data_IF_110006389954
#
_entry.id   IF_110006389954
#
_cell.length_a   1.000
_cell.length_b   1.000
_cell.length_c   1.000
_cell.angle_alpha   90.00
_cell.angle_beta   90.00
_cell.angle_gamma   90.00
#
_symmetry.space_group_name_H-M   'P 1'
#
loop_
_entity.id
_entity.type
_entity.pdbx_description
1 polymer ?
#
# COMPACT_ATOMS: atom_id res chain seq x y z
N UNK A 1 24.66 16.35 -12.70
CA UNK A 1 25.12 15.60 -11.12
C UNK A 1 26.07 14.59 -12.09
N UNK A 2 25.75 13.59 -12.29
CA UNK A 2 26.09 12.12 -12.98
C UNK A 2 27.04 12.15 -14.39
N UNK A 3 27.13 13.80 -15.01
CA UNK A 3 27.49 13.61 -15.83
C UNK A 3 29.44 13.69 -15.99
N UNK A 4 29.72 14.14 -14.74
CA UNK A 4 31.26 13.59 -14.55
C UNK A 4 31.34 12.32 -14.68
N UNK A 5 30.45 11.29 -14.98
CA UNK A 5 30.96 9.88 -14.76
C UNK A 5 31.05 9.34 -16.07
N UNK A 6 31.16 10.56 -17.12
CA UNK A 6 31.17 9.83 -18.84
C UNK A 6 32.21 10.23 -19.24
N UNK A 7 32.46 9.17 -20.14
CA UNK A 7 33.79 9.71 -20.71
C UNK A 7 33.61 10.55 -22.02
N UNK A 8 34.54 10.71 -22.53
CA UNK A 8 34.94 11.52 -23.78
C UNK A 8 33.64 11.62 -24.92
N UNK A 9 33.36 10.07 -25.20
CA UNK A 9 32.48 9.95 -26.07
C UNK A 9 30.85 9.76 -26.07
N UNK A 10 30.89 10.67 -24.36
CA UNK A 10 29.82 10.30 -23.77
C UNK A 10 29.06 9.42 -23.36
N UNK A 11 29.83 8.13 -23.26
CA UNK A 11 29.42 7.20 -22.26
C UNK A 11 29.56 6.75 -21.25
N UNK A 12 28.90 6.13 -20.28
CA UNK A 12 29.11 5.98 -18.80
C UNK A 12 30.69 5.48 -18.65
N UNK A 13 31.78 5.28 -18.02
CA UNK A 13 32.69 4.74 -17.60
C UNK A 13 32.56 3.51 -16.75
N UNK A 14 32.51 2.26 -17.59
CA UNK A 14 32.24 1.22 -16.96
C UNK A 14 33.29 0.61 -16.36
N UNK A 15 34.66 0.71 -17.16
CA UNK A 15 35.95 0.66 -16.24
C UNK A 15 36.12 0.58 -14.87
N UNK A 16 35.36 1.77 -14.32
CA UNK A 16 36.17 2.10 -12.79
C UNK A 16 34.63 1.68 -11.92
N UNK A 17 33.31 1.21 -12.68
CA UNK A 17 32.19 0.79 -11.96
C UNK A 17 32.01 -0.50 -11.66
N UNK A 18 32.49 -1.09 -12.23
CA UNK A 18 33.04 -2.60 -12.31
C UNK A 18 33.84 -3.11 -10.63
N UNK A 19 34.65 -2.04 -10.32
CA UNK A 19 35.51 -2.14 -8.87
C UNK A 19 34.91 -1.63 -7.69
N UNK A 20 34.11 -0.66 -7.72
CA UNK A 20 33.32 -0.45 -6.82
C UNK A 20 31.38 -0.43 -7.07
N UNK A 21 31.44 -1.66 -5.74
CA UNK A 21 30.35 -2.24 -6.24
C UNK A 21 28.98 -1.72 -5.05
N UNK A 22 29.58 -0.78 -3.77
CA UNK A 22 28.49 -0.29 -3.05
C UNK A 22 28.48 0.99 -3.92
N UNK A 23 29.47 1.57 -4.58
CA UNK A 23 29.09 2.99 -5.60
C UNK A 23 28.16 2.50 -6.63
N UNK A 24 28.37 0.90 -7.38
CA UNK A 24 27.40 0.65 -8.31
C UNK A 24 25.62 0.30 -7.75
N UNK A 25 25.54 -0.10 -6.35
CA UNK A 25 24.21 -0.58 -5.99
C UNK A 25 23.75 0.90 -5.50
N UNK A 26 24.59 2.08 -5.31
CA UNK A 26 23.77 3.29 -4.90
C UNK A 26 23.39 4.33 -5.91
N UNK A 27 24.35 3.90 -7.11
CA UNK A 27 23.99 4.37 -8.39
C UNK A 27 22.25 3.48 -9.04
N UNK A 28 22.64 2.27 -8.89
CA UNK A 28 21.18 1.73 -9.05
C UNK A 28 19.70 2.41 -8.48
N UNK A 29 20.14 2.55 -7.00
CA UNK A 29 19.28 3.12 -6.25
C UNK A 29 18.73 4.42 -6.39
N UNK A 30 19.78 5.75 -6.67
CA UNK A 30 19.76 6.47 -7.07
C UNK A 30 18.67 6.74 -8.72
N UNK A 31 19.28 6.27 -9.40
CA UNK A 31 18.52 5.92 -11.04
C UNK A 31 16.94 5.25 -10.51
N UNK A 32 16.27 5.03 -9.75
CA UNK A 32 14.73 4.75 -9.69
C UNK A 32 14.29 6.06 -9.30
N UNK A 33 14.73 7.10 -8.80
CA UNK A 33 14.18 8.39 -8.44
C UNK A 33 14.33 9.23 -9.81
N UNK A 34 13.88 8.28 -10.49
CA UNK A 34 14.33 9.56 -11.87
C UNK A 34 13.09 9.80 -12.66
N UNK A 35 12.90 11.30 -13.37
CA UNK A 35 11.46 11.48 -13.72
C UNK A 35 11.42 11.49 -15.23
N UNK A 36 10.46 11.24 -15.57
CA UNK A 36 10.35 11.66 -17.16
C UNK A 36 10.71 13.09 -17.90
N UNK A 37 12.09 12.20 -18.79
CA UNK A 37 12.80 12.91 -19.35
C UNK A 37 14.36 13.52 -19.15
N UNK A 38 14.65 12.60 -17.56
CA UNK A 38 16.00 12.66 -17.18
C UNK A 38 16.84 11.11 -17.74
N UNK A 39 16.97 11.23 -18.87
CA UNK A 39 17.76 10.03 -19.58
C UNK A 39 19.14 9.78 -19.56
N UNK A 40 19.28 10.83 -18.57
CA UNK A 40 21.13 10.21 -17.90
C UNK A 40 20.48 9.45 -16.49
N UNK A 41 19.39 8.96 -15.63
CA UNK A 41 19.07 8.59 -15.04
C UNK A 41 18.88 6.90 -15.94
N UNK A 42 17.50 7.06 -16.29
CA UNK A 42 17.53 5.80 -17.39
C UNK A 42 19.04 5.34 -17.50
N UNK A 43 19.73 5.87 -18.57
CA UNK A 43 20.93 5.38 -18.35
C UNK A 43 22.09 4.75 -17.49
N UNK A 44 21.69 5.27 -16.53
CA UNK A 44 22.86 4.99 -15.01
C UNK A 44 21.88 3.82 -15.03
N UNK A 45 20.34 3.28 -14.92
CA UNK A 45 19.63 2.27 -14.10
C UNK A 45 20.06 1.50 -15.37
N UNK A 46 20.31 1.07 -16.54
CA UNK A 46 20.73 0.63 -17.62
C UNK A 46 21.91 -0.38 -17.28
N UNK A 47 22.49 0.44 -16.98
CA UNK A 47 24.42 0.39 -17.00
C UNK A 47 24.48 -0.39 -15.37
N UNK A 48 23.98 0.37 -14.52
CA UNK A 48 24.23 -0.41 -12.84
C UNK A 48 23.64 -1.58 -12.37
N UNK A 49 22.57 -1.84 -13.44
CA UNK A 49 21.20 -3.49 -13.43
C UNK A 49 22.43 -4.24 -14.41
N UNK A 50 22.97 -4.08 -15.14
CA UNK A 50 23.50 -4.67 -16.04
C UNK A 50 25.13 -5.77 -14.93
N UNK A 51 25.36 -4.50 -14.25
CA UNK A 51 27.14 -4.79 -14.05
C UNK A 51 26.61 -5.58 -12.42
N UNK A 52 25.35 -5.65 -11.56
CA UNK A 52 25.13 -5.78 -10.31
C UNK A 52 24.71 -7.46 -10.25
N UNK A 53 24.02 -7.80 -11.73
CA UNK A 53 23.60 -8.78 -12.29
C UNK A 53 24.91 -9.74 -12.52
N UNK A 54 25.73 -9.33 -13.54
CA UNK A 54 27.05 -9.80 -13.77
C UNK A 54 28.14 -10.15 -13.16
N UNK A 55 28.09 -9.15 -11.32
CA UNK A 55 28.91 -9.61 -10.26
C UNK A 55 28.10 -10.37 -9.57
N UNK A 56 26.86 -10.74 -9.55
CA UNK A 56 26.01 -11.46 -8.48
C UNK A 56 26.74 -12.79 -7.47
N UNK A 57 27.07 -13.43 -8.62
CA UNK A 57 27.81 -14.91 -8.60
C UNK A 57 29.17 -14.70 -8.13
N UNK A 58 29.90 -13.42 -8.20
CA UNK A 58 30.77 -12.79 -7.10
C UNK A 58 30.85 -12.31 -5.54
N UNK A 59 29.57 -12.12 -5.12
CA UNK A 59 28.93 -11.60 -3.73
C UNK A 59 28.74 -12.21 -2.61
N UNK A 60 28.96 -12.56 -1.76
CA UNK A 60 28.58 -13.37 -0.52
C UNK A 60 28.40 -12.49 0.56
N UNK A 61 27.31 -13.07 1.35
CA UNK A 61 27.10 -12.84 2.78
C UNK A 61 25.77 -11.84 2.71
N UNK A 62 25.71 -10.70 3.39
CA UNK A 62 24.72 -9.76 3.17
C UNK A 62 24.49 -8.79 2.32
N UNK A 63 26.11 -8.47 1.92
CA UNK A 63 25.78 -7.65 0.56
C UNK A 63 25.63 -7.81 -0.62
N UNK A 64 25.82 -9.42 -1.07
CA UNK A 64 24.84 -10.45 -2.41
C UNK A 64 23.47 -10.32 -1.91
N UNK A 65 22.66 -10.38 -0.49
CA UNK A 65 21.55 -10.59 -0.39
C UNK A 65 20.70 -9.24 -0.71
N UNK A 66 21.38 -7.69 -0.16
CA UNK A 66 21.13 -6.53 -0.69
C UNK A 66 20.93 -6.40 -1.85
N UNK A 67 22.19 -6.69 -2.75
CA UNK A 67 22.36 -6.08 -4.44
C UNK A 67 21.02 -7.06 -4.81
N UNK A 68 20.67 -8.60 -4.52
CA UNK A 68 19.56 -9.61 -4.76
C UNK A 68 18.78 -8.69 -4.85
N UNK A 69 18.06 -8.37 -3.27
CA UNK A 69 16.48 -7.25 -3.11
C UNK A 69 16.68 -6.35 -3.86
N UNK A 70 17.43 -5.14 -4.32
CA UNK A 70 17.32 -4.29 -4.69
C UNK A 70 16.88 -4.37 -6.19
N UNK A 71 17.49 -5.29 -6.86
CA UNK A 71 17.18 -6.04 -8.22
C UNK A 71 15.90 -6.61 -8.24
N UNK A 72 15.39 -6.81 -7.21
CA UNK A 72 13.76 -7.51 -7.69
C UNK A 72 12.85 -6.39 -6.68
N UNK A 73 12.71 -5.58 -6.08
CA UNK A 73 12.23 -4.03 -5.76
C UNK A 73 13.43 -2.77 -4.83
N UNK A 74 13.33 -1.85 -5.75
CA UNK A 74 14.71 -1.00 -5.32
C UNK A 74 14.07 -0.09 -4.23
N UNK A 75 15.47 0.03 -3.22
CA UNK A 75 14.82 0.33 -1.66
C UNK A 75 14.02 2.00 -1.93
N UNK A 76 13.62 2.96 -2.86
CA UNK A 76 13.01 3.86 -3.19
C UNK A 76 11.61 3.05 -3.10
N UNK A 77 10.95 2.27 -3.40
CA UNK A 77 9.71 1.64 -3.40
C UNK A 77 9.42 0.54 -2.92
N UNK A 78 10.22 0.02 -1.82
CA UNK A 78 9.88 -1.00 -0.29
C UNK A 78 9.40 -0.16 0.52
N UNK A 79 8.88 -1.48 1.44
CA UNK A 79 8.10 -0.61 3.11
C UNK A 79 9.17 -0.19 3.68
N UNK A 80 9.01 0.90 4.20
CA UNK A 80 10.18 1.61 4.94
C UNK A 80 10.61 0.87 6.20
N UNK A 81 9.35 0.40 7.23
CA UNK A 81 8.99 -0.29 8.48
C UNK A 81 9.79 -1.80 7.84
N UNK A 82 9.50 -2.58 6.92
CA UNK A 82 10.26 -3.78 6.77
C UNK A 82 11.40 -3.69 6.00
N UNK A 83 12.09 -3.00 5.27
CA UNK A 83 13.03 -2.12 5.51
C UNK A 83 14.07 -2.09 6.43
N UNK A 84 13.45 -1.41 7.48
CA UNK A 84 13.91 -0.82 8.50
C UNK A 84 14.17 -2.04 9.61
N UNK A 85 13.69 -3.08 9.38
CA UNK A 85 13.88 -4.43 10.76
C UNK A 85 15.10 -5.55 9.96
N UNK A 86 14.50 -5.36 8.17
CA UNK A 86 15.65 -6.10 7.61
C UNK A 86 16.93 -5.44 7.61
N UNK A 87 17.30 -4.21 7.59
CA UNK A 87 18.31 -3.71 7.86
C UNK A 87 19.32 -3.17 8.91
N UNK A 88 18.23 -3.34 10.38
CA UNK A 88 18.87 -3.42 11.46
C UNK A 88 19.40 -5.10 11.84
N UNK A 89 18.97 -6.36 11.08
CA UNK A 89 19.14 -7.53 11.09
C UNK A 89 20.89 -7.31 10.31
N UNK A 90 20.98 -6.63 9.15
CA UNK A 90 22.54 -6.84 8.19
C UNK A 90 23.05 -6.08 9.24
N UNK A 91 22.83 -4.55 9.59
CA UNK A 91 23.70 -3.87 10.69
C UNK A 91 23.68 -4.33 11.77
N UNK A 92 23.43 -5.33 13.04
CA UNK A 92 23.91 -5.89 13.71
C UNK A 92 25.11 -6.80 13.76
N UNK A 93 25.92 -7.21 12.19
CA UNK A 93 26.67 -8.33 12.09
C UNK A 93 27.30 -7.57 11.17
N UNK A 94 27.69 -6.13 10.73
CA UNK A 94 28.76 -5.11 10.23
C UNK A 94 29.40 -4.75 11.26
N UNK A 95 31.27 -5.09 10.85
CA UNK A 95 32.09 -4.56 11.49
C UNK A 95 32.60 -3.48 11.75
N UNK A 96 31.49 -2.28 11.13
CA UNK A 96 31.96 -0.89 10.94
C UNK A 96 30.96 -0.06 11.89
N UNK A 97 30.25 -0.63 12.26
CA UNK A 97 28.71 -0.44 12.92
C UNK A 97 28.81 0.43 14.44
N UNK A 98 28.63 1.29 14.19
CA UNK A 98 28.37 2.08 16.00
C UNK A 98 27.10 1.62 16.53
N UNK A 99 27.25 1.26 17.82
CA UNK A 99 26.39 0.40 18.72
C UNK A 99 25.62 1.48 19.29
N UNK A 100 25.88 2.48 19.53
CA UNK A 100 24.67 3.91 19.63
C UNK A 100 23.66 4.10 18.21
N UNK A 101 23.95 3.93 17.37
CA UNK A 101 23.20 3.97 16.44
C UNK A 101 22.33 2.43 16.18
N UNK A 102 22.95 1.50 16.34
CA UNK A 102 21.97 0.30 16.44
C UNK A 102 21.34 -0.16 17.82
N UNK A 103 21.37 0.24 18.72
CA UNK A 103 20.90 0.38 20.22
C UNK A 103 19.75 1.17 19.91
N UNK A 104 19.78 2.51 19.30
CA UNK A 104 18.37 3.37 19.18
C UNK A 104 18.01 2.80 18.02
N UNK A 105 18.07 1.93 17.19
CA UNK A 105 17.43 1.35 16.30
C UNK A 105 16.90 0.67 16.43
N UNK A 106 16.81 -0.34 17.50
CA UNK A 106 16.59 -1.17 18.10
C UNK A 106 15.12 -0.75 19.13
N UNK A 107 15.69 -0.34 19.98
CA UNK A 107 14.85 0.95 20.80
C UNK A 107 13.25 1.66 20.11
N UNK A 108 13.83 2.20 18.96
CA UNK A 108 12.90 2.70 18.38
C UNK A 108 11.59 1.88 17.83
N UNK A 109 12.42 1.01 17.10
CA UNK A 109 11.48 0.11 16.20
C UNK A 109 10.45 -1.10 17.24
N UNK A 110 11.10 -1.13 18.67
CA UNK A 110 10.43 -1.88 19.58
C UNK A 110 9.25 -0.89 20.49
N UNK A 111 10.19 0.29 20.30
CA UNK A 111 8.56 1.18 20.35
C UNK A 111 7.36 1.10 19.75
N UNK A 112 7.68 1.30 18.32
CA UNK A 112 6.86 1.85 17.30
C UNK A 112 6.18 0.32 17.32
N UNK A 113 6.40 -0.45 17.62
CA UNK A 113 5.95 -2.20 17.23
C UNK A 113 4.67 -2.46 18.42
N UNK A 114 5.07 -1.73 19.57
CA UNK A 114 4.22 -1.66 20.97
C UNK A 114 3.33 -0.67 20.46
N UNK A 115 3.43 0.16 19.92
CA UNK A 115 2.00 0.91 19.21
C UNK A 115 1.37 0.88 18.76
N UNK A 116 1.68 -0.16 17.47
CA UNK A 116 1.33 -1.08 16.37
C UNK A 116 0.51 -1.84 17.12
N UNK A 117 0.75 -2.55 18.01
CA UNK A 117 0.40 -4.36 18.76
C UNK A 117 -1.38 -3.65 19.94
N UNK A 118 -1.01 -1.77 19.83
CA UNK A 118 -2.32 -1.58 20.86
C UNK A 118 -3.28 -1.14 19.79
N UNK A 119 -2.88 -0.88 18.70
CA UNK A 119 -3.91 -0.35 17.11
C UNK A 119 -4.73 -1.81 17.20
N UNK A 120 -3.78 -2.91 16.93
CA UNK A 120 -3.98 -4.46 16.22
C UNK A 120 -4.83 -4.67 17.56
N UNK A 121 -4.92 -4.66 19.19
CA UNK A 121 -6.14 -5.10 20.01
C UNK A 121 -7.34 -4.56 19.59
N UNK A 122 -7.07 -2.85 19.40
CA UNK A 122 -8.69 -2.14 19.47
C UNK A 122 -9.16 -2.69 17.98
N UNK A 123 -8.85 -3.04 17.22
CA UNK A 123 -8.81 -3.22 15.40
C UNK A 123 -9.50 -4.51 15.43
N UNK A 124 -8.99 -5.96 16.01
CA UNK A 124 -9.09 -6.85 16.94
C UNK A 124 -10.67 -7.08 17.61
N UNK A 125 -10.95 -6.52 18.72
CA UNK A 125 -11.99 -6.08 19.32
C UNK A 125 -13.29 -5.23 18.11
N UNK A 126 -12.74 -4.65 17.42
CA UNK A 126 -13.94 -3.99 16.47
C UNK A 126 -14.35 -4.87 15.30
N UNK A 127 -13.08 -5.38 14.71
CA UNK A 127 -13.59 -6.70 13.80
C UNK A 127 -14.76 -7.53 14.55
N UNK A 128 -14.19 -8.43 15.54
CA UNK A 128 -15.06 -9.40 16.10
C UNK A 128 -16.39 -9.04 16.25
N UNK A 129 -16.34 -7.59 16.73
CA UNK A 129 -17.90 -7.16 16.85
C UNK A 129 -18.46 -6.67 16.07
N UNK A 130 -17.91 -6.16 14.59
CA UNK A 130 -18.71 -6.02 13.70
C UNK A 130 -18.96 -7.49 12.97
N UNK A 131 -18.33 -8.63 13.39
CA UNK A 131 -19.04 -10.01 13.12
C UNK A 131 -18.93 -10.47 11.15
N UNK A 132 -18.29 -9.59 10.68
CA UNK A 132 -18.37 -9.91 9.26
C UNK A 132 -17.94 -11.61 8.67
N UNK A 133 -17.34 -11.87 9.80
CA UNK A 133 -17.08 -13.35 9.17
C UNK A 133 -18.27 -14.42 9.48
N UNK A 134 -19.44 -14.07 10.41
CA UNK A 134 -19.83 -15.12 10.85
C UNK A 134 -21.24 -14.69 10.14
N UNK A 135 -21.52 -13.21 9.47
CA UNK A 135 -22.34 -12.41 8.87
C UNK A 135 -22.34 -12.64 7.30
N UNK A 136 -21.27 -12.14 6.92
CA UNK A 136 -20.75 -12.56 5.52
C UNK A 136 -19.58 -13.64 4.97
N UNK A 137 -19.89 -14.85 4.98
CA UNK A 137 -19.20 -16.13 5.14
C UNK A 137 -18.45 -16.11 3.50
N UNK A 138 -18.67 -15.40 3.00
CA UNK A 138 -18.50 -15.33 1.43
C UNK A 138 -17.47 -14.37 1.40
N UNK A 139 -17.12 -13.03 2.13
CA UNK A 139 -15.96 -12.18 2.21
C UNK A 139 -14.66 -12.80 2.99
N UNK A 140 -13.45 -12.45 3.00
CA UNK A 140 -12.74 -12.57 2.89
C UNK A 140 -12.38 -11.77 4.73
N UNK A 141 -11.61 -12.88 5.20
CA UNK A 141 -11.08 -12.47 6.91
C UNK A 141 -9.41 -11.80 6.62
N UNK A 142 -9.50 -10.42 6.90
CA UNK A 142 -8.49 -10.44 6.50
C UNK A 142 -7.31 -8.79 7.29
N UNK A 143 -8.21 -8.88 8.20
CA UNK A 143 -8.00 -8.09 9.32
C UNK A 143 -6.10 -7.65 9.42
N UNK A 144 -5.24 -8.71 9.54
CA UNK A 144 -4.08 -8.18 9.87
C UNK A 144 -3.41 -7.78 8.52
N UNK A 145 -3.82 -8.48 7.06
CA UNK A 145 -3.36 -8.00 6.46
C UNK A 145 -3.39 -6.13 5.66
N UNK A 146 -4.70 -6.00 6.20
CA UNK A 146 -5.37 -5.06 6.08
C UNK A 146 -4.94 -3.76 7.31
N UNK A 147 -4.04 -4.21 8.22
CA UNK A 147 -3.51 -3.51 9.33
C UNK A 147 -2.46 -3.23 8.65
N UNK A 148 -1.21 -4.41 8.06
CA UNK A 148 -0.15 -4.50 7.05
C UNK A 148 -0.46 -3.35 6.33
N UNK A 149 -1.05 -3.52 5.57
CA UNK A 149 -1.49 -1.90 4.76
C UNK A 149 -1.10 -0.48 4.74
N UNK A 150 -2.21 -0.83 6.01
CA UNK A 150 -1.88 0.72 6.77
C UNK A 150 -0.92 1.25 7.25
N UNK A 151 -0.11 -0.01 7.88
CA UNK A 151 1.68 0.38 8.61
C UNK A 151 2.18 0.91 7.25
N UNK A 152 1.94 -0.02 6.38
CA UNK A 152 3.17 0.25 4.95
C UNK A 152 2.84 1.81 4.52
N UNK A 153 1.52 1.93 4.64
CA UNK A 153 1.05 3.66 4.49
C UNK A 153 1.42 5.03 4.92
N UNK A 154 1.48 4.46 6.21
CA UNK A 154 1.33 5.59 7.21
C UNK A 154 2.58 4.76 8.47
N UNK A 155 3.74 5.24 8.93
CA UNK A 155 4.13 3.92 9.72
C UNK A 155 4.53 4.80 11.02
N UNK A 156 4.02 5.56 11.38
CA UNK A 156 4.95 7.04 12.12
C UNK A 156 3.99 6.52 13.26
N UNK A 157 4.36 6.94 14.05
CA UNK A 157 3.52 6.34 15.60
C UNK A 157 2.38 7.29 15.85
N UNK A 158 2.77 8.75 15.52
CA UNK A 158 1.88 9.67 16.24
C UNK A 158 0.60 9.80 14.72
N UNK A 159 0.34 8.80 14.12
CA UNK A 159 -0.51 8.58 12.90
C UNK A 159 -1.41 7.70 13.72
N UNK A 160 -1.61 6.78 14.38
CA UNK A 160 -2.02 5.75 15.31
C UNK A 160 -3.70 5.84 14.82
N UNK A 161 -4.30 7.22 14.97
CA UNK A 161 -5.80 6.96 14.68
C UNK A 161 -6.32 7.17 12.59
N UNK A 162 -4.84 7.59 11.80
CA UNK A 162 -4.99 7.60 10.57
C UNK A 162 -4.81 5.64 10.16
N UNK A 163 -3.96 4.94 10.95
CA UNK A 163 -3.90 3.90 10.73
C UNK A 163 -5.30 2.91 11.34
N UNK A 164 -5.46 2.69 12.15
CA UNK A 164 -6.68 2.45 12.62
C UNK A 164 -8.01 2.81 11.44
N UNK A 165 -8.24 3.53 11.14
CA UNK A 165 -9.14 4.81 10.24
C UNK A 165 -9.04 3.76 9.10
N UNK A 166 -7.53 3.97 8.39
CA UNK A 166 -7.23 2.94 6.93
C UNK A 166 -7.82 1.49 7.50
N UNK A 167 -7.18 0.88 8.39
CA UNK A 167 -7.48 -0.27 8.68
C UNK A 167 -9.08 -0.80 8.39
N UNK A 168 -9.94 0.15 9.49
CA UNK A 168 -11.38 -0.14 9.08
C UNK A 168 -11.85 -0.04 7.43
N UNK A 169 -11.40 1.05 7.10
CA UNK A 169 -11.70 1.24 5.49
C UNK A 169 -11.24 0.21 4.85
N UNK A 170 -9.99 -0.10 4.90
CA UNK A 170 -9.70 -1.27 3.97
C UNK A 170 -11.28 -2.60 4.24
N UNK A 171 -10.79 -3.16 5.33
CA UNK A 171 -11.55 -4.25 5.99
C UNK A 171 -13.37 -4.58 5.06
N UNK A 172 -14.10 -2.94 5.48
CA UNK A 172 -14.92 -2.32 4.91
C UNK A 172 -15.21 -2.71 3.46
N UNK A 173 -13.98 -1.65 3.12
CA UNK A 173 -13.63 -2.13 1.39
C UNK A 173 -13.63 -3.45 0.67
N UNK A 174 -13.09 -4.38 1.52
CA UNK A 174 -12.71 -5.77 1.05
C UNK A 174 -14.09 -6.61 1.18
N UNK A 175 -15.13 -6.35 2.20
CA UNK A 175 -16.20 -6.87 1.95
C UNK A 175 -17.38 -6.17 0.94
N UNK A 176 -17.17 -5.28 0.36
CA UNK A 176 -17.65 -4.21 -0.41
C UNK A 176 -17.01 -5.25 -1.79
N UNK A 177 -15.71 -5.10 -1.92
CA UNK A 177 -15.08 -5.56 -3.00
C UNK A 177 -15.79 -7.09 -3.18
N UNK A 178 -15.87 -7.77 -2.54
CA UNK A 178 -16.19 -9.32 -2.24
C UNK A 178 -18.00 -9.87 -3.09
N UNK A 179 -18.52 -8.56 -2.33
CA UNK A 179 -20.04 -8.52 -3.20
C UNK A 179 -20.21 -7.73 -4.11
N UNK A 180 -19.10 -7.33 -4.97
CA UNK A 180 -19.44 -6.86 -6.52
C UNK A 180 -18.26 -8.29 -7.40
N UNK A 181 -17.60 -8.77 -7.06
CA UNK A 181 -17.15 -9.76 -7.67
C UNK A 181 -17.09 -11.19 -7.99
N UNK A 182 -17.65 -11.40 -6.63
CA UNK A 182 -17.84 -13.17 -5.91
C UNK A 182 -19.53 -13.37 -5.92
N UNK A 183 -20.22 -12.37 -4.95
CA UNK A 183 -21.56 -12.83 -4.32
C UNK A 183 -22.55 -12.57 -5.02
N UNK A 184 -22.75 -10.81 -5.01
CA UNK A 184 -24.21 -10.59 -5.03
C UNK A 184 -24.12 -10.48 -7.10
N UNK A 185 -25.36 -10.17 -6.87
CA UNK A 185 -26.32 -10.58 -8.32
C UNK A 185 -26.92 -8.82 -9.48
N UNK A 186 -26.15 -8.93 -10.25
CA UNK A 186 -26.09 -7.85 -11.10
C UNK A 186 -27.62 -6.86 -10.30
N UNK A 187 -29.03 -7.28 -10.15
CA UNK A 187 -29.95 -6.59 -9.85
C UNK A 187 -29.58 -5.71 -8.30
N UNK A 188 -28.94 -6.50 -7.58
CA UNK A 188 -28.37 -6.27 -6.12
C UNK A 188 -27.52 -5.63 -6.11
N UNK A 189 -26.33 -5.54 -6.99
CA UNK A 189 -25.25 -4.23 -7.56
C UNK A 189 -25.64 -3.19 -8.09
N UNK A 190 -26.44 -3.33 -8.41
CA UNK A 190 -27.46 -1.67 -9.07
C UNK A 190 -27.96 -1.21 -8.13
N UNK A 191 -28.77 -1.80 -6.70
CA UNK A 191 -30.23 -1.28 -6.10
C UNK A 191 -28.56 -0.63 -4.86
N UNK A 192 -27.53 -1.84 -4.12
CA UNK A 192 -26.51 -1.12 -3.59
C UNK A 192 -25.48 0.00 -4.16
N UNK A 193 -25.48 0.25 -5.09
CA UNK A 193 -24.86 1.11 -5.91
C UNK A 193 -25.45 2.69 -5.74
N UNK A 194 -27.07 2.48 -6.24
CA UNK A 194 -27.82 3.09 -5.98
C UNK A 194 -28.20 3.50 -4.44
N UNK A 195 -27.95 2.87 -3.56
CA UNK A 195 -28.24 3.31 -1.98
C UNK A 195 -27.12 3.88 -1.48
N UNK A 196 -25.81 3.62 -1.86
CA UNK A 196 -24.52 4.25 -1.65
C UNK A 196 -24.93 6.14 -2.14
N UNK A 197 -25.25 5.93 -3.48
CA UNK A 197 -25.23 7.09 -3.97
C UNK A 197 -26.46 8.62 -3.33
N UNK A 198 -27.30 7.56 -2.77
CA UNK A 198 -28.68 8.10 -1.82
C UNK A 198 -27.96 8.57 -0.91
N UNK A 199 -27.55 7.60 0.11
CA UNK A 199 -26.54 7.69 1.31
C UNK A 199 -27.69 7.86 2.37
N UNK A 200 -29.02 7.38 2.43
CA UNK A 200 -30.31 7.48 3.40
C UNK A 200 -30.31 6.09 3.87
N UNK A 201 -30.51 6.31 5.28
CA UNK A 201 -31.21 4.63 5.98
C UNK A 201 -32.33 4.13 5.11
N UNK A 202 -33.38 5.05 4.82
CA UNK A 202 -34.62 4.45 3.90
C UNK A 202 -33.86 3.60 2.59
N UNK A 203 -32.74 3.88 1.99
CA UNK A 203 -32.28 3.26 0.53
C UNK A 203 -31.66 2.10 1.02
N UNK A 204 -31.55 1.25 2.57
CA UNK A 204 -31.10 -0.10 2.80
C UNK A 204 -32.49 -0.84 2.61
N UNK A 205 -33.76 -0.63 3.04
CA UNK A 205 -34.95 -0.99 3.03
C UNK A 205 -35.21 -2.10 1.79
N UNK A 206 -34.47 -2.00 0.21
CA UNK A 206 -34.75 -2.81 -1.06
C UNK A 206 -33.57 -3.44 -0.75
N UNK A 207 -32.50 -3.58 -0.03
CA UNK A 207 -31.37 -4.60 -0.33
C UNK A 207 -31.55 -5.56 0.61
N UNK A 208 -31.15 -6.84 0.09
CA UNK A 208 -30.66 -8.24 0.62
C UNK A 208 -30.12 -7.97 2.21
N UNK A 209 -30.54 -9.18 3.05
CA UNK A 209 -29.74 -9.26 4.59
C UNK A 209 -28.16 -8.68 4.57
N UNK A 210 -27.38 -9.25 3.58
CA UNK A 210 -26.07 -9.44 3.58
C UNK A 210 -25.33 -8.36 3.60
N UNK A 211 -26.31 -7.31 2.39
CA UNK A 211 -25.67 -6.08 1.58
C UNK A 211 -26.02 -5.08 3.17
N UNK A 212 -27.14 -4.74 3.64
CA UNK A 212 -27.52 -4.17 4.54
C UNK A 212 -26.43 -3.73 5.63
N UNK A 213 -25.50 -5.09 6.05
CA UNK A 213 -24.37 -5.37 7.13
C UNK A 213 -23.75 -4.57 6.50
N UNK A 214 -22.93 -4.68 4.85
CA UNK A 214 -21.91 -3.85 4.82
C UNK A 214 -22.47 -2.47 4.77
N UNK A 215 -23.82 -2.09 3.96
CA UNK A 215 -23.90 -0.84 3.84
C UNK A 215 -23.73 0.43 5.66
N UNK A 216 -24.58 -0.55 6.70
CA UNK A 216 -24.45 -0.26 8.14
C UNK A 216 -23.09 0.14 8.80
N UNK A 217 -22.30 -0.71 8.18
CA UNK A 217 -20.61 -0.65 8.54
C UNK A 217 -20.00 0.66 7.41
N UNK A 218 -20.13 0.91 6.32
CA UNK A 218 -19.71 1.67 5.53
C UNK A 218 -20.40 3.29 5.95
N UNK A 219 -21.72 3.24 6.53
CA UNK A 219 -22.27 4.81 6.75
C UNK A 219 -21.75 5.02 8.54
N UNK A 220 -21.54 4.19 9.44
CA UNK A 220 -21.35 3.91 11.10
C UNK A 220 -19.93 4.15 10.94
N UNK A 221 -18.63 3.88 10.00
CA UNK A 221 -16.99 4.41 9.36
C UNK A 221 -17.44 5.82 8.70
N UNK A 222 -18.07 6.24 8.22
CA UNK A 222 -18.12 7.33 7.15
C UNK A 222 -18.30 8.58 8.93
N UNK A 223 -19.33 8.15 9.20
CA UNK A 223 -19.77 9.55 10.17
C UNK A 223 -18.76 9.42 11.85
N UNK A 224 -18.46 8.47 11.56
CA UNK A 224 -17.16 7.91 12.80
C UNK A 224 -15.91 8.96 12.50
N UNK A 225 -15.29 8.99 10.99
CA UNK A 225 -14.55 9.89 10.32
C UNK A 225 -14.42 11.02 9.94
N UNK A 226 -16.15 11.48 9.49
CA UNK A 226 -16.75 12.72 9.36
C UNK A 226 -16.86 13.73 11.11
N UNK A 227 -17.18 12.85 12.17
CA UNK A 227 -17.59 13.49 13.30
C UNK A 227 -15.55 13.52 13.77
N UNK A 228 -14.55 12.79 13.34
CA UNK A 228 -13.78 13.14 14.11
C UNK A 228 -12.51 14.38 13.52
N UNK A 229 -12.76 14.60 12.17
CA UNK A 229 -12.25 15.36 11.71
C UNK A 229 -13.02 16.55 11.49
N UNK A 230 -14.16 16.73 11.90
CA UNK A 230 -15.19 18.30 12.29
C UNK A 230 -14.48 18.32 13.93
N UNK A 231 -14.54 17.77 14.81
CA UNK A 231 -14.19 17.75 16.31
C UNK A 231 -12.85 18.68 16.32
N UNK A 232 -11.86 17.59 15.41
CA UNK A 232 -10.56 18.08 16.11
C UNK A 232 -9.58 19.24 14.61
N UNK A 233 -10.59 19.39 13.32
CA UNK A 233 -10.20 20.40 12.56
C UNK A 233 -11.13 21.16 12.20
N UNK A 234 -12.75 21.11 12.81
CA UNK A 234 -13.61 22.34 12.43
C UNK A 234 -14.15 22.09 11.18
N UNK A 235 -13.63 20.61 10.21
CA UNK A 235 -13.50 20.68 8.78
C UNK A 235 -14.73 19.77 8.74
N UNK A 236 -16.03 19.98 8.29
CA UNK A 236 -16.90 19.32 7.58
C UNK A 236 -16.38 18.76 6.42
N UNK A 237 -15.98 17.08 6.08
CA UNK A 237 -15.42 16.52 5.13
C UNK A 237 -16.17 15.72 4.63
N UNK A 238 -17.68 15.41 5.33
CA UNK A 238 -18.77 14.33 5.02
C UNK A 238 -19.29 14.87 3.18
N UNK A 239 -19.03 15.89 2.12
CA UNK A 239 -19.00 15.51 1.00
C UNK A 239 -18.26 14.82 0.07
N UNK A 240 -16.84 14.68 0.64
CA UNK A 240 -15.49 14.16 0.61
C UNK A 240 -15.99 12.87 0.44
N UNK A 241 -16.16 12.30 1.42
CA UNK A 241 -16.13 11.07 1.69
C UNK A 241 -17.45 10.09 1.03
N UNK A 242 -18.62 11.18 1.74
CA UNK A 242 -19.83 10.36 0.32
C UNK A 242 -19.28 10.40 -1.14
N UNK A 243 -18.72 11.34 -1.95
CA UNK A 243 -17.95 10.58 -3.12
C UNK A 243 -17.24 9.99 -3.60
N UNK A 244 -16.41 9.89 -2.38
CA UNK A 244 -14.79 8.58 -2.67
C UNK A 244 -16.04 7.09 -2.54
N UNK A 245 -17.04 7.07 -1.83
CA UNK A 245 -17.75 5.55 -1.74
C UNK A 245 -18.34 5.80 -3.36
N UNK A 246 -19.08 6.46 -2.88
CA UNK A 246 -20.06 6.91 -4.31
C UNK A 246 -19.02 6.40 -6.03
N UNK A 247 -18.54 6.84 -5.43
CA UNK A 247 -17.10 6.68 -7.44
C UNK A 247 -16.62 5.18 -7.01
N UNK A 248 -16.14 4.99 -5.89
CA UNK A 248 -15.61 3.35 -5.77
C UNK A 248 -16.89 2.16 -5.93
N UNK A 249 -17.57 2.61 -5.51
CA UNK A 249 -19.15 1.72 -6.03
C UNK A 249 -19.75 1.98 -7.35
N UNK A 250 -19.19 2.83 -7.93
CA UNK A 250 -19.78 3.59 -9.34
C UNK A 250 -18.80 2.22 -10.45
N UNK A 251 -16.86 2.85 -9.76
CA UNK A 251 -16.32 1.99 -10.79
C UNK A 251 -16.62 0.21 -10.73
N UNK A 252 -16.61 -0.37 -9.09
CA UNK A 252 -16.84 -1.70 -9.68
C UNK A 252 -18.06 -2.21 -9.87
N UNK A 253 -19.47 -1.52 -10.03
CA UNK A 253 -20.51 -1.73 -10.93
C UNK A 253 -20.16 -1.73 -12.48
N UNK A 254 -19.14 -1.09 -13.15
CA UNK A 254 -19.05 -0.71 -14.36
C UNK A 254 -17.99 -2.13 -14.86
N UNK A 255 -17.18 -2.68 -13.49
CA UNK A 255 -16.65 -4.51 -13.48
C UNK A 255 -17.25 -4.98 -13.55
N UNK A 256 -18.32 -5.22 -12.75
CA UNK A 256 -19.41 -6.06 -12.48
C UNK A 256 -20.25 -6.28 -13.57
N UNK A 257 -20.54 -5.14 -14.42
CA UNK A 257 -20.94 -4.85 -15.49
C UNK A 257 -20.67 -5.60 -16.97
N UNK A 258 -19.30 -5.32 -17.08
CA UNK A 258 -18.44 -5.94 -18.05
C UNK A 258 -18.12 -7.19 -17.84
N UNK A 259 -17.74 -7.28 -16.96
CA UNK A 259 -17.82 -8.86 -16.55
C UNK A 259 -19.35 -9.86 -16.49
N UNK A 260 -19.96 -9.62 -16.25
CA UNK A 260 -21.24 -10.24 -16.44
C UNK A 260 -21.49 -10.25 -18.36
N UNK A 261 -21.81 -9.44 -18.70
CA UNK A 261 -22.06 -9.16 -20.29
C UNK A 261 -20.81 -10.23 -21.24
N UNK A 262 -19.42 -10.43 -20.72
CA UNK A 262 -18.90 -11.06 -21.54
C UNK A 262 -17.75 -9.77 -22.11
N UNK A 263 -17.90 -8.47 -21.92
CA UNK A 263 -17.42 -7.43 -22.48
C UNK A 263 -15.97 -7.32 -21.73
N UNK A 264 -15.28 -7.05 -23.10
CA UNK A 264 -13.69 -6.71 -22.90
C UNK A 264 -13.05 -5.25 -22.97
N UNK A 265 -13.00 -4.76 -22.37
CA UNK A 265 -12.99 -2.92 -22.84
C UNK A 265 -11.42 -2.99 -22.91
N UNK A 266 -11.14 -1.91 -23.79
CA UNK A 266 -9.96 -1.21 -24.23
C UNK A 266 -9.22 -0.77 -23.03
N UNK A 267 -7.83 -0.70 -23.19
CA UNK A 267 -6.54 -0.45 -22.18
C UNK A 267 -6.95 0.36 -21.62
N UNK A 268 -7.53 1.89 -22.34
CA UNK A 268 -7.14 3.42 -21.87
C UNK A 268 -9.04 2.97 -20.90
N UNK A 269 -9.92 2.52 -21.52
CA UNK A 269 -11.64 2.55 -20.33
C UNK A 269 -11.16 1.77 -19.65
N UNK A 270 -10.33 0.56 -19.68
CA UNK A 270 -9.70 -0.26 -18.11
C UNK A 270 -9.50 0.57 -17.29
N UNK A 271 -8.13 1.42 -17.66
CA UNK A 271 -7.57 1.87 -16.32
C UNK A 271 -8.60 3.54 -16.21
N UNK A 272 -9.13 3.94 -17.29
CA UNK A 272 -9.89 5.36 -16.43
C UNK A 272 -10.72 4.60 -15.64
N UNK A 273 -11.14 2.91 -15.27
CA UNK A 273 -11.83 2.54 -14.49
C UNK A 273 -11.29 2.20 -12.78
N UNK A 274 -10.52 1.32 -13.12
CA UNK A 274 -9.78 0.21 -12.44
C UNK A 274 -8.99 1.52 -10.95
#
# INVERSE_FOLDING_TARGET
MFEKFRSRDGKFIQDGLSKDMEGVLALYEASHLGMHGENTLEEVKDISTKSLKSLMGKLDGNFAMQVKESLEIPLHWRMSRVEARNFIDVYQTDTTKTLTLLELAMLDYNLVQSVYQQEVKELARWWRELGFKEKLPFSRDRLMENFLWAMGIVSEPQFSKCRIGLTKFVCILTAIDDNYDIYGSMDELECFTNAVNRWEMKAMENLPEYMKICYVAMLNFANEVVFDVLKSHGLDIFPYIKEAWANLCGSYLVEAQWFSSGYTPALNAYLENA
#
